data_IF_478162015339
#
_entry.id   IF_478162015339
#
_cell.length_a   1.000
_cell.length_b   1.000
_cell.length_c   1.000
_cell.angle_alpha   90.00
_cell.angle_beta   90.00
_cell.angle_gamma   90.00
#
_symmetry.space_group_name_H-M   'P 1'
#
loop_
_entity.id
_entity.type
_entity.pdbx_description
1 polymer ?
#
# COMPACT_ATOMS: atom_id res chain seq x y z
N UNK A 1 -8.70 -0.77 -31.69
CA UNK A 1 -8.57 0.24 -31.29
C UNK A 1 -8.66 0.70 -29.87
N UNK A 2 -7.70 -0.06 -28.78
CA UNK A 2 -7.52 -0.01 -27.45
C UNK A 2 -7.63 1.43 -27.31
N UNK A 3 -9.22 1.97 -26.16
CA UNK A 3 -9.17 2.95 -25.67
C UNK A 3 -8.30 2.74 -24.86
N UNK A 4 -6.60 3.62 -24.48
CA UNK A 4 -5.86 3.73 -23.40
C UNK A 4 -7.05 4.38 -22.66
N UNK A 5 -6.81 3.64 -21.33
CA UNK A 5 -7.49 3.95 -20.13
C UNK A 5 -6.61 5.60 -19.29
N UNK A 6 -7.12 6.33 -19.29
CA UNK A 6 -5.81 7.87 -18.95
C UNK A 6 -5.75 7.66 -17.18
N UNK A 7 -6.92 6.32 -16.46
CA UNK A 7 -6.41 6.28 -15.26
C UNK A 7 -5.10 5.13 -15.56
N UNK A 8 -4.89 4.43 -16.18
CA UNK A 8 -3.79 3.46 -16.39
C UNK A 8 -2.64 3.85 -15.81
N UNK A 9 -1.88 5.18 -16.89
CA UNK A 9 -0.86 5.97 -16.67
C UNK A 9 -0.34 6.72 -15.81
N UNK A 10 -1.48 7.54 -15.19
CA UNK A 10 -1.70 8.24 -14.18
C UNK A 10 -1.13 7.78 -12.90
N UNK A 11 -1.45 6.58 -12.47
CA UNK A 11 -1.39 5.89 -11.28
C UNK A 11 -0.01 5.64 -11.39
N UNK A 12 0.91 5.01 -12.59
CA UNK A 12 1.82 4.22 -12.74
C UNK A 12 2.93 5.96 -12.29
N UNK A 13 2.57 6.58 -13.33
CA UNK A 13 3.24 8.13 -13.29
C UNK A 13 3.22 8.04 -11.70
N UNK A 14 2.47 8.26 -10.86
CA UNK A 14 2.03 8.94 -9.70
C UNK A 14 3.03 8.16 -8.31
N UNK A 15 3.08 6.68 -8.84
CA UNK A 15 3.64 5.86 -7.74
C UNK A 15 5.66 6.62 -8.26
N UNK A 16 5.74 6.68 -9.12
CA UNK A 16 7.24 6.88 -9.60
C UNK A 16 7.21 8.44 -8.69
N UNK A 17 6.11 9.31 -8.69
CA UNK A 17 6.72 10.31 -8.64
C UNK A 17 6.84 10.60 -7.19
N UNK A 18 5.65 9.71 -6.30
CA UNK A 18 6.27 9.19 -5.05
C UNK A 18 7.67 8.82 -4.68
N UNK A 19 7.81 7.61 -5.13
CA UNK A 19 9.17 6.98 -4.83
C UNK A 19 10.26 8.06 -5.01
N UNK A 20 10.16 9.63 -5.91
CA UNK A 20 11.10 10.30 -5.90
C UNK A 20 11.30 11.33 -4.80
N UNK A 21 10.28 11.42 -4.26
CA UNK A 21 10.47 12.07 -2.71
C UNK A 21 10.56 11.52 -1.42
N UNK A 22 10.93 9.94 -1.95
CA UNK A 22 11.32 9.01 -0.65
C UNK A 22 12.89 9.23 -0.89
N UNK A 23 13.73 9.31 -0.07
CA UNK A 23 15.37 8.81 0.67
C UNK A 23 15.63 7.32 0.47
N UNK A 24 16.45 6.97 -0.40
CA UNK A 24 16.96 5.46 -0.40
C UNK A 24 17.34 5.00 0.68
N UNK A 25 17.83 5.11 1.41
CA UNK A 25 18.06 4.93 2.71
C UNK A 25 16.55 4.74 3.46
N UNK A 26 15.40 5.77 3.92
CA UNK A 26 14.24 5.53 4.10
C UNK A 26 13.32 4.46 3.74
N UNK A 27 13.88 4.33 2.51
CA UNK A 27 12.81 2.64 1.78
C UNK A 27 13.48 1.56 2.09
N UNK A 28 14.68 1.66 2.50
CA UNK A 28 15.64 0.41 2.55
C UNK A 28 14.96 0.23 4.31
N UNK A 29 15.07 0.93 5.24
CA UNK A 29 14.40 0.93 6.66
C UNK A 29 13.34 0.30 6.58
N UNK A 30 12.35 1.16 5.67
CA UNK A 30 10.77 0.72 5.27
C UNK A 30 10.76 -0.38 4.94
N UNK A 31 10.77 -0.91 3.54
CA UNK A 31 10.62 -2.77 3.04
C UNK A 31 12.06 -3.35 3.05
N UNK A 32 13.06 -3.09 3.63
CA UNK A 32 14.72 -3.98 3.74
C UNK A 32 15.55 -3.25 2.21
N UNK A 33 16.45 -3.74 2.14
CA UNK A 33 17.56 -3.71 1.67
C UNK A 33 17.74 -4.78 0.38
N UNK A 34 16.75 -5.68 0.55
CA UNK A 34 16.76 -7.15 -0.72
C UNK A 34 15.96 -6.07 -1.57
N UNK A 35 14.76 -5.46 -1.37
CA UNK A 35 13.96 -4.76 -2.14
C UNK A 35 14.36 -4.20 -3.18
N UNK A 36 14.33 -4.41 -4.55
CA UNK A 36 14.81 -3.99 -5.92
C UNK A 36 13.98 -2.74 -6.10
N UNK A 37 14.60 -1.50 -6.92
CA UNK A 37 13.52 -0.44 -7.36
C UNK A 37 12.51 -0.82 -7.60
N UNK A 38 12.27 -2.42 -8.66
CA UNK A 38 10.94 -2.82 -9.12
C UNK A 38 9.68 -3.12 -8.19
N UNK A 39 10.45 -4.03 -6.95
CA UNK A 39 9.66 -3.97 -6.07
C UNK A 39 8.93 -3.23 -4.96
N UNK A 40 9.66 -1.57 -4.22
CA UNK A 40 9.39 -0.60 -4.23
C UNK A 40 8.41 -0.24 -5.27
N UNK A 41 8.46 -0.34 -6.25
CA UNK A 41 7.55 0.62 -7.10
C UNK A 41 6.20 -0.18 -7.16
N UNK A 42 6.74 -1.82 -7.23
CA UNK A 42 5.03 -2.58 -7.13
C UNK A 42 4.73 -1.73 -5.61
N UNK A 43 5.31 -1.95 -4.64
CA UNK A 43 4.64 -1.14 -3.31
C UNK A 43 3.55 -0.45 -3.29
N UNK A 44 4.24 0.89 -3.59
CA UNK A 44 3.87 2.09 -3.86
C UNK A 44 2.40 2.29 -4.67
N UNK A 45 2.84 1.29 -5.87
CA UNK A 45 1.89 1.69 -6.74
C UNK A 45 0.11 0.61 -6.07
N UNK A 46 0.72 -0.27 -5.66
CA UNK A 46 -0.37 -1.28 -5.09
C UNK A 46 -0.72 -0.53 -3.58
N UNK A 47 -0.03 0.11 -3.06
CA UNK A 47 -1.04 1.30 -2.03
C UNK A 47 -1.33 2.38 -2.48
N UNK A 48 -1.29 2.80 -3.56
CA UNK A 48 -2.04 3.97 -4.23
C UNK A 48 -3.46 3.50 -4.89
N UNK A 49 -3.46 2.34 -5.56
CA UNK A 49 -4.34 1.57 -6.12
C UNK A 49 -5.79 1.27 -4.56
N UNK A 50 -4.70 0.38 -3.82
CA UNK A 50 -5.82 0.23 -2.76
C UNK A 50 -5.96 1.15 -2.18
N UNK A 51 -5.82 2.37 -1.37
CA UNK A 51 -6.28 3.76 -0.88
C UNK A 51 -7.72 3.96 -1.84
N UNK A 52 -7.22 4.49 -2.78
CA UNK A 52 -8.15 4.65 -4.01
C UNK A 52 -9.64 3.53 -4.21
N UNK A 53 -8.87 2.42 -4.11
CA UNK A 53 -10.53 1.24 -4.03
C UNK A 53 -10.94 1.20 -3.17
N UNK A 54 -10.16 1.33 -1.92
CA UNK A 54 -10.73 1.51 -0.45
C UNK A 54 -11.75 2.32 0.00
N UNK A 55 -11.57 3.88 -0.48
CA UNK A 55 -12.28 4.80 -0.59
C UNK A 55 -13.84 4.67 -1.56
N UNK A 56 -13.41 4.62 -2.62
CA UNK A 56 -14.53 4.27 -3.75
C UNK A 56 -15.75 3.06 -2.90
N UNK A 57 -14.91 2.04 -2.35
CA UNK A 57 -16.13 1.08 -2.21
C UNK A 57 -16.77 1.44 -1.06
N UNK A 58 -16.01 2.19 0.27
CA UNK A 58 -16.52 2.62 1.39
C UNK A 58 -17.75 3.43 1.03
N UNK A 59 -17.51 4.14 -0.15
CA UNK A 59 -18.20 5.37 -0.60
C UNK A 59 -20.26 4.46 -1.36
N UNK A 60 -19.40 3.33 -1.88
CA UNK A 60 -19.77 3.12 -3.01
C UNK A 60 -21.14 2.08 -2.09
N UNK A 61 -20.43 1.06 -1.53
CA UNK A 61 -21.15 0.03 -0.97
C UNK A 61 -20.60 -0.19 0.37
N UNK A 62 -20.03 0.35 1.61
CA UNK A 62 -19.89 0.49 2.73
C UNK A 62 -20.63 -1.15 3.42
N UNK A 63 -19.81 -1.96 4.66
CA UNK A 63 -20.39 -3.01 4.74
C UNK A 63 -21.40 -2.35 5.65
N UNK A 64 -22.79 -3.55 5.54
CA UNK A 64 -23.85 -2.98 5.78
C UNK A 64 -23.39 -2.91 7.57
N UNK A 65 -22.89 -3.86 8.28
CA UNK A 65 -22.69 -4.01 9.77
C UNK A 65 -20.94 -4.36 10.14
N UNK A 66 -20.52 -4.47 11.63
CA UNK A 66 -19.07 -4.69 11.39
C UNK A 66 -19.10 -6.25 11.98
N UNK A 67 -20.10 -6.68 11.47
CA UNK A 67 -20.37 -8.21 11.62
C UNK A 67 -18.91 -8.40 10.73
N UNK A 68 -18.39 -9.53 11.44
CA UNK A 68 -16.91 -10.26 11.07
C UNK A 68 -17.20 -11.09 9.40
N UNK A 69 -18.38 -11.76 9.23
CA UNK A 69 -18.71 -12.25 7.90
C UNK A 69 -19.22 -11.02 6.94
N UNK A 70 -19.48 -9.54 7.16
CA UNK A 70 -19.74 -9.09 5.95
C UNK A 70 -18.22 -8.37 5.96
N UNK A 71 -18.08 -7.90 7.21
CA UNK A 71 -16.37 -7.25 6.56
C UNK A 71 -15.72 -8.43 6.23
N UNK A 72 -15.40 -9.53 6.50
CA UNK A 72 -14.59 -10.42 5.29
C UNK A 72 -15.04 -10.10 3.93
N UNK A 73 -16.25 -10.13 3.56
CA UNK A 73 -16.76 -9.93 2.60
C UNK A 73 -16.15 -9.00 1.58
N UNK A 74 -16.57 -7.62 2.20
CA UNK A 74 -15.63 -6.69 1.92
C UNK A 74 -14.38 -6.61 1.88
N UNK A 75 -13.79 -7.01 2.58
CA UNK A 75 -12.05 -7.02 2.52
C UNK A 75 -11.76 -8.18 1.11
N UNK A 76 -12.68 -9.27 0.70
CA UNK A 76 -12.25 -10.28 -0.21
C UNK A 76 -12.46 -9.58 -1.72
N UNK A 77 -13.18 -8.81 -1.67
CA UNK A 77 -14.09 -7.92 -2.89
C UNK A 77 -13.13 -6.38 -3.00
N UNK A 78 -12.49 -6.21 -2.06
CA UNK A 78 -11.44 -5.20 -2.03
C UNK A 78 -10.55 -5.57 -2.84
N UNK A 79 -9.82 -6.83 -2.10
CA UNK A 79 -8.57 -7.31 -2.27
C UNK A 79 -8.53 -7.63 -3.84
N UNK A 80 -9.58 -8.49 -4.74
CA UNK A 80 -9.65 -9.39 -5.77
C UNK A 80 -9.82 -8.14 -6.75
N UNK A 81 -10.57 -6.80 -6.44
CA UNK A 81 -10.53 -5.39 -7.42
C UNK A 81 -8.96 -4.88 -7.37
N UNK A 82 -8.47 -4.93 -6.43
CA UNK A 82 -7.00 -4.34 -6.12
C UNK A 82 -6.27 -5.25 -6.47
N UNK A 83 -6.12 -6.78 -7.06
CA UNK A 83 -5.18 -7.50 -7.48
C UNK A 83 -5.51 -7.65 -8.89
N UNK A 84 -6.42 -7.17 -9.28
CA UNK A 84 -7.52 -6.71 -10.63
C UNK A 84 -6.28 -6.20 -11.68
N UNK A 85 -6.67 -4.63 -11.15
CA UNK A 85 -6.03 -3.15 -11.37
C UNK A 85 -4.69 -4.00 -11.30
N UNK A 86 -4.08 -4.21 -10.20
CA UNK A 86 -2.83 -4.30 -10.11
C UNK A 86 -1.86 -4.79 -11.76
N UNK A 87 -2.62 -6.37 -11.23
CA UNK A 87 -2.01 -7.17 -12.87
C UNK A 87 -2.24 -6.26 -14.26
N UNK A 88 -2.94 -5.70 -14.28
CA UNK A 88 -3.56 -4.77 -15.44
C UNK A 88 -2.43 -3.86 -15.48
N UNK A 89 -2.23 -2.90 -14.58
CA UNK A 89 -1.13 -1.58 -14.65
C UNK A 89 0.18 -2.42 -14.99
N UNK A 90 0.26 -3.50 -14.24
CA UNK A 90 1.86 -3.94 -14.29
C UNK A 90 2.04 -5.19 -15.64
N UNK A 91 1.01 -5.39 -16.35
CA UNK A 91 0.77 -6.17 -17.85
C UNK A 91 1.64 -7.53 -17.31
N UNK A 92 1.13 -7.80 -15.92
CA UNK A 92 1.18 -9.50 -15.63
C UNK A 92 0.10 -10.16 -15.15
N UNK A 93 0.21 -11.76 -15.52
CA UNK A 93 -0.89 -12.26 -15.38
C UNK A 93 -1.71 -12.06 -13.89
N UNK A 94 -2.92 -12.55 -13.51
CA UNK A 94 -3.25 -12.27 -12.30
C UNK A 94 -3.14 -13.74 -11.39
N UNK A 95 -2.21 -14.44 -11.41
CA UNK A 95 -1.86 -14.99 -10.60
C UNK A 95 -0.17 -14.60 -10.49
N UNK A 96 0.28 -13.76 -10.71
CA UNK A 96 1.17 -13.25 -10.28
C UNK A 96 1.36 -12.33 -9.90
N UNK A 97 -0.13 -11.52 -9.98
CA UNK A 97 -0.31 -10.51 -9.14
C UNK A 97 -0.65 -10.56 -7.78
N UNK A 98 -1.92 -11.78 -7.46
CA UNK A 98 -2.28 -12.40 -6.29
C UNK A 98 -1.41 -13.10 -5.48
N UNK A 99 -0.23 -13.51 -6.37
CA UNK A 99 1.23 -14.01 -5.03
C UNK A 99 2.34 -12.95 -4.86
N UNK A 100 2.11 -12.05 -5.51
CA UNK A 100 2.98 -10.60 -4.49
C UNK A 100 2.46 -10.32 -3.37
N UNK A 101 0.79 -10.14 -3.90
CA UNK A 101 -0.23 -9.10 -3.05
C UNK A 101 -0.44 -10.56 -1.79
N UNK A 102 -0.18 -11.88 -1.83
CA UNK A 102 -0.55 -12.72 -1.28
C UNK A 102 0.87 -12.78 -0.10
N UNK A 103 1.95 -12.30 -0.34
CA UNK A 103 2.89 -12.28 0.62
C UNK A 103 2.51 -11.48 1.82
N UNK A 104 2.99 -12.03 3.26
CA UNK A 104 2.37 -11.19 4.46
C UNK A 104 3.05 -9.81 4.05
N UNK A 105 4.84 -10.12 4.06
CA UNK A 105 5.33 -8.46 4.14
C UNK A 105 4.92 -7.50 2.87
N UNK A 106 4.72 -7.95 1.84
CA UNK A 106 4.35 -7.05 0.72
C UNK A 106 3.05 -6.41 1.06
N UNK A 107 1.95 -7.37 1.91
CA UNK A 107 0.78 -6.46 2.18
C UNK A 107 0.65 -5.58 3.37
N UNK A 108 1.72 -5.90 4.31
CA UNK A 108 1.86 -4.75 5.32
C UNK A 108 2.59 -3.56 5.22
N UNK A 109 3.45 -3.55 4.02
CA UNK A 109 4.19 -2.43 3.38
C UNK A 109 3.50 -1.78 2.69
N UNK A 110 2.42 -2.73 2.24
CA UNK A 110 1.17 -1.77 1.26
C UNK A 110 0.29 -1.25 2.12
N UNK A 111 -0.28 -1.54 3.47
CA UNK A 111 -0.64 -0.95 4.17
C UNK A 111 -0.29 0.24 5.00
N UNK A 112 0.87 -0.14 5.29
CA UNK A 112 1.96 0.62 5.98
C UNK A 112 2.09 2.19 5.40
N UNK A 113 2.38 1.76 4.19
CA UNK A 113 2.72 2.94 3.06
C UNK A 113 1.09 3.91 2.34
N UNK A 114 0.14 2.98 2.66
CA UNK A 114 -1.11 3.72 2.30
C UNK A 114 -1.33 4.74 3.31
N UNK A 115 -1.67 4.24 5.07
CA UNK A 115 -1.69 4.93 5.82
C UNK A 115 -0.71 6.50 6.15
N UNK A 116 0.84 5.68 5.20
CA UNK A 116 1.69 7.62 5.04
C UNK A 116 1.41 8.41 4.25
N UNK A 117 0.26 7.88 2.99
CA UNK A 117 -0.27 8.31 2.31
C UNK A 117 -1.56 9.31 2.36
N UNK A 118 -2.00 8.95 3.24
CA UNK A 118 -2.92 9.14 4.01
C UNK A 118 -3.00 10.58 5.33
N UNK A 119 -1.49 10.59 5.61
CA UNK A 119 -1.29 11.00 6.82
C UNK A 119 -0.61 12.54 5.59
N UNK A 120 0.21 11.93 4.95
CA UNK A 120 0.99 12.90 3.89
C UNK A 120 -0.65 14.03 3.18
N UNK A 121 -1.60 13.19 3.20
CA UNK A 121 -2.73 13.76 2.39
C UNK A 121 -3.11 15.24 3.64
N UNK A 122 -3.40 14.82 4.51
CA UNK A 122 -3.86 15.32 5.66
C UNK A 122 -2.97 16.48 6.28
N UNK A 123 -1.44 16.17 6.43
CA UNK A 123 -0.47 17.60 6.66
C UNK A 123 0.85 17.16 5.50
N UNK A 124 0.24 18.24 4.54
CA UNK A 124 1.01 18.34 3.27
C UNK A 124 2.95 18.97 3.53
N UNK A 125 2.55 19.98 4.78
CA UNK A 125 3.59 20.71 5.36
C UNK A 125 5.20 20.20 5.12
N UNK A 126 4.54 18.97 5.46
CA UNK A 126 6.16 17.60 6.27
C UNK A 126 5.61 16.60 4.16
N UNK A 127 7.20 16.68 4.12
CA UNK A 127 7.40 16.09 2.94
C UNK A 127 7.16 14.60 3.43
N UNK A 128 6.95 13.54 1.80
CA UNK A 128 6.60 11.84 2.15
C UNK A 128 7.44 11.44 2.81
N UNK A 129 8.70 11.60 2.75
CA UNK A 129 10.11 10.70 3.47
C UNK A 129 10.30 10.87 4.81
N UNK A 130 9.83 12.30 5.39
CA UNK A 130 9.22 12.71 6.89
C UNK A 130 8.22 11.61 7.57
N UNK A 131 6.86 11.80 6.87
CA UNK A 131 5.72 11.00 7.08
C UNK A 131 6.59 9.56 7.67
N UNK A 132 7.12 8.91 6.45
CA UNK A 132 7.56 7.29 5.88
C UNK A 132 8.82 7.30 7.23
N UNK A 133 9.55 8.48 7.61
CA UNK A 133 10.37 7.93 8.59
C UNK A 133 9.56 7.65 10.46
N UNK A 134 8.38 8.68 10.02
CA UNK A 134 7.99 8.40 11.60
C UNK A 134 7.08 7.38 11.40
N UNK A 135 6.81 7.01 10.27
CA UNK A 135 5.98 5.32 10.43
C UNK A 135 7.27 4.19 11.10
N UNK A 136 8.08 4.33 10.38
CA UNK A 136 8.69 3.27 10.96
C UNK A 136 9.67 3.34 12.18
N UNK A 137 9.67 4.96 12.55
CA UNK A 137 10.25 5.33 14.27
C UNK A 137 9.56 4.46 15.12
N UNK A 138 7.68 4.78 14.73
CA UNK A 138 6.53 4.22 15.32
C UNK A 138 6.67 2.69 15.29
N UNK A 139 7.13 2.30 14.45
CA UNK A 139 7.09 1.02 14.43
C UNK A 139 8.21 -0.04 14.82
N UNK A 140 9.17 0.39 15.32
CA UNK A 140 10.17 0.24 15.70
C UNK A 140 10.26 0.45 17.53
N UNK A 141 9.35 1.53 17.63
CA UNK A 141 8.96 1.66 19.09
C UNK A 141 7.93 0.78 19.80
N UNK A 142 7.05 0.58 18.84
CA UNK A 142 6.18 -1.11 19.61
C UNK A 142 6.72 -1.80 19.28
N UNK A 143 7.89 -2.37 18.45
CA UNK A 143 8.36 -3.45 18.41
C UNK A 143 8.94 -3.73 19.94
N UNK A 144 9.60 -2.66 20.50
CA UNK A 144 10.38 -2.56 21.46
C UNK A 144 9.85 -2.65 22.69
N UNK A 145 8.50 -2.44 22.37
CA UNK A 145 7.71 -2.04 23.64
C UNK A 145 7.00 -3.86 23.71
N UNK A 146 6.67 -4.07 22.67
CA UNK A 146 6.03 -5.45 22.74
C UNK A 146 6.86 -6.67 23.34
N UNK A 147 8.40 -6.88 23.23
CA UNK A 147 9.42 -7.18 23.86
C UNK A 147 9.67 -7.28 25.06
N UNK A 148 9.33 -6.26 25.32
CA UNK A 148 9.49 -5.44 27.20
C UNK A 148 8.87 -6.18 28.13
N UNK A 149 7.04 -6.92 27.40
CA UNK A 149 6.26 -7.64 28.07
C UNK A 149 5.92 -9.10 27.93
N UNK A 150 6.87 -9.65 26.92
CA UNK A 150 6.58 -11.15 26.82
C UNK A 150 8.13 -11.81 27.60
N UNK A 151 8.77 -11.16 28.38
CA UNK A 151 9.30 -11.54 28.76
C UNK A 151 9.50 -11.67 31.00
N UNK A 152 8.17 -11.50 30.73
CA UNK A 152 7.68 -11.34 32.32
C UNK A 152 7.40 -12.46 32.83
#
# INVERSE_FOLDING_TARGET
>A
MGKEDPGGKQEADLALAYLKELDEKTMSLAWGSDKTPEDRRRIVLAATIFGRQFEERLRECPPENLEEKEFQRFLMALMNAVISEFAERESIDHTAAATFLSDVNVRDYVLEFNEVLEEFSDEPERSLDEHLKTAIENREEHARWADHWSSG
#
